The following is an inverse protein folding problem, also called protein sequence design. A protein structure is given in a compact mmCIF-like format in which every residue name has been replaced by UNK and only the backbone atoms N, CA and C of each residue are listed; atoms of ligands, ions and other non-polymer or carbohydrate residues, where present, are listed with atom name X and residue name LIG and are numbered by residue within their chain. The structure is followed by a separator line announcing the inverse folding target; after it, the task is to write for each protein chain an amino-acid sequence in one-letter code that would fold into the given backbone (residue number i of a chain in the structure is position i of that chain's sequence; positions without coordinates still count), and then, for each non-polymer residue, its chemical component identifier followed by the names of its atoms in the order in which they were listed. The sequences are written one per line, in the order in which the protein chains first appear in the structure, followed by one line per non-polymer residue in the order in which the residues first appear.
data_IF_612779131177
#
_entry.id   IF_612779131177
#
_cell.length_a   1.000
_cell.length_b   1.000
_cell.length_c   1.000
_cell.angle_alpha   90.00
_cell.angle_beta   90.00
_cell.angle_gamma   90.00
#
_symmetry.space_group_name_H-M   'P 1'
#
loop_
_entity.id
_entity.type
_entity.pdbx_description
1 polymer ?
#
# COMPACT_ATOMS: atom_id res chain seq x y z
N UNK A 1 -23.24 -12.53 -25.69
CA UNK A 1 -24.76 -12.44 -25.81
C UNK A 1 -25.44 -13.64 -25.20
N UNK A 2 -25.24 -14.87 -26.05
CA UNK A 2 -26.09 -16.10 -25.84
C UNK A 2 -25.87 -16.50 -23.93
N UNK A 3 -24.14 -16.32 -23.75
CA UNK A 3 -24.21 -16.74 -22.43
C UNK A 3 -24.48 -16.06 -21.09
N UNK A 4 -24.93 -14.34 -21.89
CA UNK A 4 -25.65 -13.48 -20.90
C UNK A 4 -27.29 -13.86 -20.76
N UNK A 5 -27.80 -13.94 -22.03
CA UNK A 5 -29.13 -14.48 -22.12
C UNK A 5 -29.42 -15.61 -21.10
N UNK A 6 -28.58 -16.78 -21.36
CA UNK A 6 -28.75 -18.17 -20.81
C UNK A 6 -28.47 -17.81 -19.29
N UNK A 7 -28.03 -16.95 -18.70
CA UNK A 7 -27.95 -16.47 -17.11
C UNK A 7 -28.42 -15.34 -16.78
N UNK A 8 -29.41 -15.12 -17.85
CA UNK A 8 -30.52 -13.66 -17.49
C UNK A 8 -31.50 -13.61 -16.26
N UNK A 9 -31.46 -14.91 -15.51
CA UNK A 9 -32.39 -15.48 -14.52
C UNK A 9 -31.87 -14.73 -13.18
N UNK A 10 -30.68 -14.93 -13.16
CA UNK A 10 -29.83 -14.08 -11.91
C UNK A 10 -29.20 -15.42 -11.16
N UNK A 11 -29.38 -16.55 -11.01
CA UNK A 11 -29.81 -18.05 -10.06
C UNK A 11 -28.00 -18.26 -10.27
N UNK A 12 -27.07 -18.08 -10.84
CA UNK A 12 -25.77 -18.46 -10.71
C UNK A 12 -25.34 -19.33 -11.74
N UNK A 13 -26.33 -20.15 -12.30
CA UNK A 13 -25.67 -21.34 -12.94
C UNK A 13 -26.86 -21.53 -14.21
N UNK A 14 -26.47 -22.30 -15.08
CA UNK A 14 -27.62 -22.78 -15.80
C UNK A 14 -27.09 -23.35 -17.27
N UNK A 15 -27.46 -24.93 -17.09
CA UNK A 15 -27.17 -25.67 -18.06
C UNK A 15 -28.12 -25.61 -19.29
N UNK A 16 -27.93 -25.35 -20.59
CA UNK A 16 -28.01 -26.08 -21.87
C UNK A 16 -27.98 -27.24 -22.23
N UNK A 17 -29.02 -27.71 -22.75
CA UNK A 17 -29.33 -29.23 -23.37
C UNK A 17 -29.20 -29.25 -24.64
N UNK A 18 -28.20 -30.18 -26.12
CA UNK A 18 -28.69 -30.22 -26.80
C UNK A 18 -28.21 -31.44 -27.67
N UNK A 19 -29.36 -32.22 -28.28
CA UNK A 19 -30.59 -31.69 -28.82
C UNK A 19 -31.58 -32.06 -27.20
N UNK A 20 -32.54 -30.79 -27.14
CA UNK A 20 -33.17 -30.86 -25.94
C UNK A 20 -34.49 -32.00 -26.04
N UNK A 21 -34.59 -32.19 -27.56
CA UNK A 21 -35.73 -33.76 -28.32
C UNK A 21 -35.23 -33.81 -29.13
N UNK A 22 -35.90 -35.36 -29.04
CA UNK A 22 -35.78 -35.88 -30.67
C UNK A 22 -36.37 -37.29 -30.74
N UNK A 23 -36.49 -38.07 -31.80
CA UNK A 23 -36.64 -39.59 -32.15
C UNK A 23 -35.62 -40.66 -31.75
N UNK A 24 -35.53 -41.48 -30.97
CA UNK A 24 -34.39 -42.78 -31.06
C UNK A 24 -34.99 -44.05 -31.66
N UNK A 25 -34.84 -44.30 -32.62
CA UNK A 25 -35.06 -45.80 -33.30
C UNK A 25 -34.91 -46.60 -32.95
N UNK A 26 -35.45 -48.02 -33.12
CA UNK A 26 -34.67 -49.02 -32.45
C UNK A 26 -33.37 -49.25 -32.07
N UNK A 27 -32.77 -49.83 -31.08
CA UNK A 27 -31.17 -49.84 -30.62
C UNK A 27 -30.16 -48.71 -31.34
N UNK A 28 -30.97 -47.26 -31.87
CA UNK A 28 -30.13 -46.22 -31.97
C UNK A 28 -29.37 -45.76 -30.89
N UNK A 29 -27.90 -44.92 -30.49
CA UNK A 29 -27.99 -44.28 -29.99
C UNK A 29 -27.84 -42.74 -30.24
N UNK A 30 -28.19 -41.97 -29.14
CA UNK A 30 -27.55 -40.10 -29.45
C UNK A 30 -27.14 -40.03 -28.06
N UNK A 31 -26.13 -39.42 -28.84
CA UNK A 31 -25.33 -38.43 -27.95
C UNK A 31 -26.05 -37.05 -27.42
N UNK A 32 -26.19 -36.68 -25.94
CA UNK A 32 -26.79 -35.32 -25.70
C UNK A 32 -26.08 -34.58 -25.31
N UNK A 33 -25.57 -33.53 -25.91
CA UNK A 33 -24.37 -32.62 -24.93
C UNK A 33 -24.95 -31.52 -24.24
N UNK A 34 -24.69 -31.10 -23.10
CA UNK A 34 -25.06 -30.45 -22.07
C UNK A 34 -24.05 -29.59 -21.67
N UNK A 35 -23.88 -28.31 -21.83
CA UNK A 35 -23.22 -27.02 -21.73
C UNK A 35 -23.34 -26.26 -19.98
N UNK A 36 -22.47 -25.92 -19.60
CA UNK A 36 -22.98 -25.49 -18.41
C UNK A 36 -22.36 -23.95 -18.66
N UNK A 37 -23.34 -23.04 -17.73
CA UNK A 37 -23.15 -21.41 -17.73
C UNK A 37 -22.78 -20.94 -16.57
N UNK A 38 -21.88 -20.09 -15.93
CA UNK A 38 -21.89 -19.80 -14.26
C UNK A 38 -21.78 -18.16 -14.61
N UNK A 39 -22.08 -17.58 -13.37
CA UNK A 39 -21.66 -16.06 -13.38
C UNK A 39 -20.94 -16.20 -11.47
N UNK A 40 -21.50 -16.73 -11.06
CA UNK A 40 -21.66 -16.75 -9.45
C UNK A 40 -20.76 -18.54 -9.05
N UNK A 41 -19.77 -17.94 -7.49
CA UNK A 41 -19.37 -19.23 -7.17
C UNK A 41 -20.03 -20.47 -6.16
N UNK A 42 -20.23 -21.20 -6.00
CA UNK A 42 -21.17 -22.02 -5.07
C UNK A 42 -21.06 -23.70 -5.46
N UNK A 43 -21.98 -24.43 -4.80
CA UNK A 43 -22.26 -25.72 -5.08
C UNK A 43 -23.69 -25.75 -5.68
N UNK A 44 -24.21 -26.54 -6.61
CA UNK A 44 -25.31 -26.41 -7.34
C UNK A 44 -25.60 -28.02 -7.69
N UNK A 45 -26.50 -28.29 -7.54
CA UNK A 45 -27.43 -29.81 -7.51
C UNK A 45 -28.52 -29.49 -8.34
N UNK A 46 -29.21 -30.09 -8.92
CA UNK A 46 -30.25 -30.29 -10.30
C UNK A 46 -30.76 -31.58 -10.73
N UNK A 47 -31.77 -31.77 -11.28
CA UNK A 47 -32.05 -33.15 -11.92
C UNK A 47 -32.37 -32.88 -13.05
N UNK A 48 -31.69 -33.46 -14.29
CA UNK A 48 -32.11 -33.77 -15.09
C UNK A 48 -33.24 -35.01 -15.95
N UNK A 49 -34.35 -34.11 -16.06
CA UNK A 49 -35.95 -34.68 -16.39
C UNK A 49 -35.44 -34.95 -17.95
N UNK A 50 -35.86 -36.77 -17.80
CA UNK A 50 -35.31 -37.09 -19.08
C UNK A 50 -37.28 -37.63 -19.61
N UNK A 51 -37.79 -37.36 -20.31
CA UNK A 51 -39.02 -37.95 -20.46
C UNK A 51 -39.12 -38.85 -22.05
N UNK A 52 -39.69 -39.98 -22.44
CA UNK A 52 -39.33 -40.49 -23.66
C UNK A 52 -41.34 -40.87 -23.19
N UNK A 53 -41.93 -40.33 -24.42
CA UNK A 53 -43.51 -40.48 -24.79
C UNK A 53 -44.37 -40.47 -23.76
N UNK A 54 -45.06 -41.33 -23.06
CA UNK A 54 -45.71 -41.88 -22.26
C UNK A 54 -45.22 -42.90 -20.95
N UNK A 55 -43.78 -42.84 -20.85
CA UNK A 55 -43.32 -43.69 -19.35
C UNK A 55 -43.27 -42.33 -18.75
N UNK A 56 -42.79 -42.61 -17.37
CA UNK A 56 -42.55 -42.04 -16.55
C UNK A 56 -41.29 -41.09 -16.34
N UNK A 57 -41.27 -40.00 -16.32
CA UNK A 57 -39.96 -39.12 -16.22
C UNK A 57 -38.53 -39.86 -15.63
N UNK A 58 -37.65 -40.07 -16.10
CA UNK A 58 -35.97 -40.40 -15.36
C UNK A 58 -35.33 -39.33 -14.75
N UNK A 59 -35.39 -38.82 -14.04
CA UNK A 59 -34.50 -38.20 -13.27
C UNK A 59 -32.82 -38.41 -13.33
N UNK A 60 -32.08 -37.60 -13.68
CA UNK A 60 -30.73 -37.59 -13.52
C UNK A 60 -29.91 -36.80 -12.82
N UNK A 61 -29.39 -37.00 -11.59
CA UNK A 61 -28.98 -35.97 -11.08
C UNK A 61 -27.60 -35.35 -11.28
N UNK A 62 -27.48 -33.79 -11.48
CA UNK A 62 -26.67 -33.12 -11.76
C UNK A 62 -25.97 -32.48 -10.61
N UNK A 63 -24.78 -32.18 -10.78
CA UNK A 63 -24.19 -31.54 -9.78
C UNK A 63 -23.12 -31.04 -10.08
N UNK A 64 -23.00 -29.43 -9.88
CA UNK A 64 -21.48 -28.60 -10.64
C UNK A 64 -20.85 -27.87 -9.00
N UNK A 65 -19.58 -27.70 -9.20
CA UNK A 65 -18.85 -27.02 -7.85
C UNK A 65 -18.18 -25.79 -9.00
N UNK A 66 -18.46 -24.29 -8.66
CA UNK A 66 -17.75 -23.21 -9.13
C UNK A 66 -16.81 -22.89 -8.47
N UNK A 67 -15.62 -22.72 -7.94
CA UNK A 67 -14.58 -22.12 -7.33
C UNK A 67 -14.24 -20.98 -7.54
N UNK A 68 -13.35 -20.23 -6.52
CA UNK A 68 -13.03 -19.09 -6.73
C UNK A 68 -13.40 -17.33 -6.63
N UNK A 69 -12.85 -16.85 -6.81
CA UNK A 69 -13.53 -15.32 -5.91
C UNK A 69 -13.92 -14.94 -7.43
N UNK A 70 -15.20 -14.12 -7.79
CA UNK A 70 -15.47 -13.54 -9.27
C UNK A 70 -15.36 -11.69 -8.90
N UNK A 71 -15.04 -11.38 -8.13
CA UNK A 71 -14.73 -10.27 -8.05
C UNK A 71 -13.34 -10.20 -8.67
N UNK A 72 -13.22 -8.94 -9.58
CA UNK A 72 -11.47 -8.97 -9.75
C UNK A 72 -11.31 -7.48 -9.73
N UNK A 73 -9.79 -7.32 -9.65
CA UNK A 73 -9.76 -5.71 -9.67
C UNK A 73 -8.94 -5.06 -10.84
N UNK A 74 -9.14 -3.83 -11.00
CA UNK A 74 -8.84 -3.33 -11.93
C UNK A 74 -7.81 -1.96 -11.90
N UNK A 75 -6.67 -1.88 -11.87
CA UNK A 75 -6.22 -0.35 -11.65
C UNK A 75 -6.64 0.45 -12.27
N UNK A 76 -6.95 1.69 -11.41
CA UNK A 76 -7.11 3.02 -11.99
C UNK A 76 -6.20 3.62 -12.37
N UNK A 77 -5.53 4.06 -13.82
CA UNK A 77 -4.83 4.97 -14.20
C UNK A 77 -4.50 6.02 -13.30
N UNK A 78 -3.22 6.66 -13.19
CA UNK A 78 -2.94 8.02 -12.51
C UNK A 78 -4.37 9.17 -13.17
N UNK A 79 -5.18 9.10 -12.74
CA UNK A 79 -6.43 10.10 -12.57
C UNK A 79 -5.30 11.44 -12.50
N UNK A 80 -4.88 12.52 -13.30
CA UNK A 80 -5.15 13.69 -13.66
C UNK A 80 -6.25 14.20 -12.86
N UNK A 81 -6.19 14.17 -11.95
CA UNK A 81 -7.30 15.68 -11.36
C UNK A 81 -7.00 16.59 -12.54
N UNK A 82 -7.80 16.86 -13.47
CA UNK A 82 -7.96 18.23 -14.49
C UNK A 82 -8.67 18.89 -13.61
N UNK A 83 -8.36 20.37 -13.09
CA UNK A 83 -9.21 21.11 -12.39
C UNK A 83 -10.23 21.37 -13.69
N UNK A 84 -11.31 21.42 -13.06
CA UNK A 84 -12.57 21.97 -14.05
C UNK A 84 -12.73 23.73 -14.45
N UNK A 85 -11.42 23.90 -15.57
CA UNK A 85 -11.56 25.48 -15.82
C UNK A 85 -11.60 25.35 -17.50
N UNK A 86 -12.79 25.85 -17.60
CA UNK A 86 -12.94 26.14 -18.94
C UNK A 86 -12.10 27.27 -19.64
N UNK A 87 -11.85 26.52 -21.10
CA UNK A 87 -11.77 27.38 -22.16
C UNK A 87 -10.05 27.69 -22.16
N UNK A 88 -9.95 27.34 -23.23
CA UNK A 88 -8.50 27.33 -24.99
C UNK A 88 -7.38 26.08 -24.53
N UNK A 89 -7.08 25.84 -25.71
CA UNK A 89 -6.07 24.89 -26.67
C UNK A 89 -4.95 24.02 -25.65
N UNK A 90 -5.82 22.84 -25.80
CA UNK A 90 -4.00 22.09 -25.57
C UNK A 90 -3.01 21.64 -26.75
N UNK A 91 -2.02 22.53 -26.01
CA UNK A 91 -0.92 22.30 -26.69
C UNK A 91 -0.63 20.80 -27.95
N UNK A 92 0.04 21.04 -29.27
CA UNK A 92 0.39 19.72 -29.57
C UNK A 92 1.25 18.90 -28.84
N UNK A 93 1.67 17.82 -29.06
CA UNK A 93 3.09 16.95 -28.65
C UNK A 93 2.86 16.44 -26.96
N UNK A 94 1.75 16.31 -26.87
CA UNK A 94 1.75 14.89 -25.90
C UNK A 94 0.90 13.45 -26.67
N UNK A 95 1.36 12.56 -26.91
CA UNK A 95 1.10 11.52 -27.70
C UNK A 95 0.05 10.62 -26.61
N UNK A 96 -1.19 10.91 -26.86
CA UNK A 96 -2.02 9.52 -26.20
C UNK A 96 -1.50 8.37 -26.25
N UNK A 97 -0.41 8.14 -25.32
CA UNK A 97 -0.27 6.73 -25.28
C UNK A 97 -1.14 6.14 -24.89
N UNK A 98 -1.42 5.34 -26.17
CA UNK A 98 -2.70 4.23 -26.53
C UNK A 98 -2.49 3.02 -25.77
N UNK A 99 -1.84 2.24 -24.74
CA UNK A 99 -1.35 1.27 -24.09
C UNK A 99 -1.97 1.52 -22.68
N UNK A 100 -2.96 1.89 -22.43
CA UNK A 100 -4.09 1.14 -20.98
C UNK A 100 -3.98 -0.26 -21.08
N UNK A 101 -2.77 -1.02 -20.75
CA UNK A 101 -3.61 -2.48 -20.38
C UNK A 101 -4.15 -2.40 -19.34
N UNK A 102 -4.93 -2.53 -19.04
CA UNK A 102 -6.11 -2.71 -17.86
C UNK A 102 -5.74 -4.28 -17.49
N UNK A 103 -5.16 -4.49 -16.85
CA UNK A 103 -4.79 -5.67 -16.90
C UNK A 103 -5.35 -6.09 -14.95
N UNK A 104 -6.67 -6.98 -15.43
CA UNK A 104 -7.19 -7.94 -14.79
C UNK A 104 -6.25 -8.36 -13.81
N UNK A 105 -6.57 -8.13 -12.05
CA UNK A 105 -5.94 -8.86 -11.05
C UNK A 105 -4.00 -8.19 -11.09
N UNK A 106 -4.20 -7.04 -11.70
CA UNK A 106 -2.55 -6.64 -11.73
C UNK A 106 -2.28 -6.05 -9.80
N UNK A 107 -1.77 -6.48 -9.33
CA UNK A 107 -0.92 -6.12 -7.97
C UNK A 107 -0.68 -4.92 -8.04
N UNK A 108 -1.36 -3.67 -6.66
CA UNK A 108 -0.60 -2.44 -6.82
C UNK A 108 0.60 -2.21 -6.32
N UNK A 109 1.66 -1.67 -7.09
CA UNK A 109 3.24 -1.60 -6.80
C UNK A 109 2.79 -0.37 -6.33
N UNK A 110 3.73 0.07 -5.42
CA UNK A 110 3.91 1.61 -4.59
C UNK A 110 5.60 2.02 -5.06
N UNK A 111 6.23 1.32 -5.62
CA UNK A 111 7.30 1.00 -5.77
C UNK A 111 8.38 1.91 -4.52
N UNK A 112 9.13 2.72 -5.20
CA UNK A 112 10.24 3.18 -4.06
C UNK A 112 10.03 4.29 -3.31
N UNK A 113 10.21 4.45 -2.04
CA UNK A 113 9.91 6.05 -1.44
C UNK A 113 11.07 6.03 -0.02
N UNK A 114 11.14 7.28 0.45
CA UNK A 114 11.89 7.46 1.61
C UNK A 114 11.58 6.79 2.45
N UNK A 115 12.46 6.29 3.27
CA UNK A 115 12.34 6.43 5.15
C UNK A 115 12.08 7.53 5.76
N UNK A 116 10.66 6.98 6.42
CA UNK A 116 9.43 8.50 7.38
C UNK A 116 9.01 9.12 6.22
N UNK A 117 8.46 8.70 5.21
CA UNK A 117 8.08 9.97 3.98
C UNK A 117 6.36 9.62 4.88
N UNK A 118 5.58 10.82 4.17
CA UNK A 118 4.04 11.09 4.44
C UNK A 118 3.61 9.66 3.48
N UNK A 119 2.34 9.00 4.15
CA UNK A 119 1.38 7.74 3.11
C UNK A 119 0.85 7.99 1.82
N UNK A 120 0.92 6.97 1.10
CA UNK A 120 1.33 7.00 -0.29
C UNK A 120 -0.03 6.37 -0.70
N UNK A 121 -1.34 6.71 -1.63
CA UNK A 121 -2.48 6.26 -1.44
C UNK A 121 -2.54 5.53 -2.61
N UNK A 122 -3.41 4.66 -2.98
CA UNK A 122 -3.53 4.17 -4.39
C UNK A 122 -4.87 3.76 -4.00
N UNK A 123 -5.82 4.71 -5.31
CA UNK A 123 -7.50 4.23 -5.36
C UNK A 123 -7.60 2.82 -6.34
N UNK A 124 -8.09 2.19 -6.05
CA UNK A 124 -8.39 0.68 -6.62
C UNK A 124 -9.77 0.35 -7.19
N UNK A 125 -10.31 -0.14 -8.28
CA UNK A 125 -11.30 -0.51 -8.85
C UNK A 125 -11.60 -1.63 -8.70
N UNK A 126 -12.76 -2.45 -7.81
CA UNK A 126 -12.85 -3.48 -7.85
C UNK A 126 -14.64 -3.85 -8.64
N UNK A 127 -14.52 -4.76 -9.22
CA UNK A 127 -15.85 -4.63 -10.44
C UNK A 127 -16.15 -6.50 -9.62
N UNK A 128 -17.70 -6.26 -9.43
CA UNK A 128 -18.48 -7.33 -9.61
C UNK A 128 -19.30 -7.80 -10.85
N UNK A 129 -19.01 -9.04 -11.97
CA UNK A 129 -19.48 -9.13 -12.84
C UNK A 129 -21.20 -9.79 -12.63
N UNK A 130 -21.04 -10.16 -11.30
CA UNK A 130 -22.50 -11.00 -10.68
C UNK A 130 -23.34 -10.52 -10.59
N UNK A 131 -24.51 -11.31 -10.62
CA UNK A 131 -25.74 -10.62 -10.26
C UNK A 131 -25.95 -9.91 -8.77
N UNK A 132 -25.71 -10.72 -8.04
CA UNK A 132 -25.42 -10.00 -6.33
C UNK A 132 -24.55 -9.27 -5.86
N UNK A 133 -25.11 -8.79 -4.87
CA UNK A 133 -24.01 -7.57 -3.93
C UNK A 133 -23.34 -8.73 -3.50
N UNK A 134 -21.98 -7.85 -3.17
CA UNK A 134 -20.83 -9.20 -2.97
C UNK A 134 -20.44 -7.91 -1.55
N UNK A 135 -20.66 -8.35 -0.34
CA UNK A 135 -19.76 -7.96 0.91
C UNK A 135 -17.99 -8.74 1.07
N UNK A 136 -17.21 -7.38 0.71
CA UNK A 136 -16.10 -7.65 1.65
C UNK A 136 -15.35 -7.46 2.52
N UNK A 137 -15.36 -7.93 3.58
CA UNK A 137 -14.73 -8.10 4.52
C UNK A 137 -12.54 -7.94 4.80
N UNK A 138 -11.71 -6.92 4.97
CA UNK A 138 -10.42 -6.86 4.42
C UNK A 138 -9.52 -7.51 5.56
N UNK A 139 -8.81 -8.39 5.50
CA UNK A 139 -7.72 -8.62 6.26
C UNK A 139 -6.21 -8.27 5.70
N UNK A 140 -5.47 -7.65 6.64
CA UNK A 140 -4.53 -7.19 5.92
C UNK A 140 -3.08 -7.84 6.70
N UNK A 141 -2.00 -8.68 5.77
CA UNK A 141 -1.22 -9.44 6.33
C UNK A 141 0.25 -8.36 5.63
N UNK A 142 1.57 -8.92 6.55
CA UNK A 142 2.67 -8.47 6.40
C UNK A 142 3.25 -10.06 5.93
N UNK A 143 4.29 -10.01 5.01
CA UNK A 143 4.99 -10.97 4.70
C UNK A 143 6.21 -10.91 5.32
N UNK A 144 6.73 -11.77 6.57
CA UNK A 144 7.99 -11.74 7.10
C UNK A 144 8.81 -13.07 6.77
N UNK A 145 10.47 -12.74 6.26
CA UNK A 145 11.03 -13.57 5.83
C UNK A 145 11.55 -14.86 6.62
N UNK A 146 11.45 -14.51 7.90
CA UNK A 146 11.50 -15.42 9.17
C UNK A 146 10.81 -15.80 9.84
N UNK A 147 9.70 -16.11 9.54
CA UNK A 147 8.01 -16.37 10.11
C UNK A 147 8.17 -17.98 9.90
N UNK A 148 8.36 -18.66 11.01
CA UNK A 148 8.39 -19.85 10.38
C UNK A 148 6.53 -20.78 11.10
N UNK A 149 5.75 -19.96 11.21
CA UNK A 149 4.44 -20.52 12.12
C UNK A 149 3.54 -21.02 10.64
N UNK A 150 3.18 -22.33 10.82
CA UNK A 150 2.68 -23.44 9.67
C UNK A 150 1.44 -23.00 9.53
N UNK A 151 0.23 -23.07 11.01
CA UNK A 151 -0.93 -22.73 11.13
C UNK A 151 -1.52 -22.10 11.73
N UNK A 152 -2.65 -21.38 11.87
CA UNK A 152 -3.48 -20.42 12.51
C UNK A 152 -4.58 -21.19 13.35
N UNK A 153 -4.98 -20.91 14.65
CA UNK A 153 -5.75 -21.59 15.06
C UNK A 153 -6.65 -20.29 15.29
N UNK A 154 -8.06 -20.24 14.65
CA UNK A 154 -8.56 -19.03 14.88
C UNK A 154 -9.80 -19.11 15.58
N UNK A 155 -10.38 -18.30 17.10
CA UNK A 155 -11.70 -18.68 17.58
C UNK A 155 -12.44 -17.43 17.31
N UNK A 156 -13.58 -17.95 17.09
CA UNK A 156 -15.04 -16.76 17.02
C UNK A 156 -15.71 -16.55 18.29
N UNK A 157 -16.39 -16.19 18.67
CA UNK A 157 -17.39 -15.82 19.52
C UNK A 157 -18.83 -15.21 18.22
N UNK A 158 -19.45 -15.76 17.72
CA UNK A 158 -20.20 -15.50 17.01
C UNK A 158 -20.52 -15.58 15.08
N UNK A 159 -20.66 -14.66 14.13
CA UNK A 159 -20.19 -14.86 12.69
C UNK A 159 -18.85 -14.03 12.69
N UNK A 160 -18.02 -14.23 11.93
CA UNK A 160 -16.41 -13.83 12.06
C UNK A 160 -16.56 -12.70 11.05
N UNK A 161 -17.49 -12.28 10.18
CA UNK A 161 -17.60 -11.67 9.38
C UNK A 161 -18.79 -10.82 9.59
N UNK A 162 -19.65 -9.86 11.10
CA UNK A 162 -20.50 -9.52 11.23
C UNK A 162 -20.83 -8.08 10.04
N UNK A 163 -21.72 -8.04 9.63
CA UNK A 163 -22.16 -6.17 9.40
C UNK A 163 -21.67 -5.57 9.93
N UNK A 164 -20.82 -4.23 9.80
CA UNK A 164 -20.85 -3.32 10.00
C UNK A 164 -22.18 -2.12 10.34
N UNK A 165 -22.69 -1.65 11.12
CA UNK A 165 -23.80 -0.18 10.93
C UNK A 165 -22.63 0.62 10.43
N UNK A 166 -23.38 1.66 9.25
CA UNK A 166 -22.81 2.49 8.95
C UNK A 166 -22.59 3.82 9.86
N UNK A 167 -23.16 3.66 11.35
CA UNK A 167 -22.87 4.36 11.96
C UNK A 167 -21.68 3.89 13.51
N UNK A 168 -20.71 4.77 13.17
CA UNK A 168 -19.60 4.10 14.14
C UNK A 168 -20.42 4.68 15.51
N UNK A 169 -20.90 3.61 15.92
CA UNK A 169 -21.23 3.91 17.45
C UNK A 169 -20.69 1.94 18.36
N UNK A 170 -19.77 1.56 18.91
CA UNK A 170 -20.22 0.26 19.44
C UNK A 170 -20.89 0.46 20.33
N UNK A 171 -21.96 -0.32 20.33
CA UNK A 171 -22.84 -0.74 21.07
C UNK A 171 -22.39 -2.14 21.80
N UNK A 172 -21.55 -2.09 22.98
CA UNK A 172 -21.32 -2.69 24.16
C UNK A 172 -21.62 -3.95 24.01
N UNK A 173 -21.10 -5.16 23.26
CA UNK A 173 -20.34 -6.24 23.24
C UNK A 173 -19.08 -6.07 24.54
N UNK A 174 -19.41 -6.20 25.87
CA UNK A 174 -18.25 -6.41 26.93
C UNK A 174 -17.70 -7.50 26.42
N UNK A 175 -16.17 -7.14 26.18
CA UNK A 175 -14.96 -7.82 25.54
C UNK A 175 -13.83 -7.21 24.99
N UNK A 176 -13.28 -5.81 25.56
CA UNK A 176 -12.32 -5.39 25.20
C UNK A 176 -11.50 -6.29 25.73
N UNK A 177 -10.33 -6.69 25.25
CA UNK A 177 -8.66 -6.80 25.49
C UNK A 177 -7.58 -7.00 24.62
N UNK A 178 -6.94 -6.25 24.08
CA UNK A 178 -5.91 -7.06 23.59
C UNK A 178 -5.52 -8.28 22.90
N UNK A 179 -5.19 -8.41 21.53
CA UNK A 179 -5.11 -9.31 21.17
C UNK A 179 -3.97 -10.36 21.76
N UNK A 180 -3.82 -10.74 23.23
CA UNK A 180 -2.66 -11.76 23.51
C UNK A 180 -2.66 -12.83 23.06
N UNK A 181 -1.84 -13.21 22.35
CA UNK A 181 -1.84 -14.89 22.05
C UNK A 181 -1.80 -15.42 23.47
N UNK A 182 -2.79 -15.91 23.70
CA UNK A 182 -2.89 -16.79 24.91
C UNK A 182 -2.14 -18.49 24.56
N UNK A 183 -1.34 -18.54 24.38
CA UNK A 183 -0.47 -19.86 24.02
C UNK A 183 -0.65 -20.54 24.98
N UNK A 184 -1.81 -21.48 25.02
CA UNK A 184 -2.23 -22.30 26.00
C UNK A 184 -1.61 -23.95 26.08
N UNK A 185 -0.33 -23.55 26.99
CA UNK A 185 0.34 -24.87 27.71
C UNK A 185 -0.64 -25.71 27.76
N UNK A 186 -0.65 -27.24 27.43
CA UNK A 186 -1.24 -28.46 27.76
C UNK A 186 -1.04 -28.76 29.14
N UNK A 187 -2.00 -28.79 29.84
CA UNK A 187 -2.20 -29.69 30.88
C UNK A 187 -3.75 -30.46 30.95
N UNK A 188 -3.53 -32.05 31.16
CA UNK A 188 -4.09 -32.68 30.92
C UNK A 188 -5.42 -32.33 31.79
N UNK A 189 -6.85 -32.77 31.55
CA UNK A 189 -7.80 -32.92 32.59
C UNK A 189 -8.52 -33.80 32.11
N UNK A 190 -8.51 -34.96 33.06
CA UNK A 190 -9.14 -36.20 33.07
C UNK A 190 -10.61 -36.10 33.63
N UNK A 191 -11.29 -36.08 32.33
CA UNK A 191 -13.40 -36.13 32.50
C UNK A 191 -13.57 -37.90 33.07
N UNK A 192 -14.27 -37.72 34.39
CA UNK A 192 -14.46 -38.91 34.58
C UNK A 192 -15.58 -39.50 33.84
N UNK A 193 -16.52 -40.82 33.78
CA UNK A 193 -17.75 -41.71 33.76
C UNK A 193 -18.56 -41.00 34.81
N UNK A 194 -19.91 -41.01 34.24
CA UNK A 194 -20.62 -41.61 34.14
C UNK A 194 -22.28 -41.33 33.69
N UNK A 195 -23.18 -41.32 33.07
CA UNK A 195 -24.61 -41.49 32.98
C UNK A 195 -25.41 -42.46 31.92
N UNK A 196 -25.35 -43.49 32.40
CA UNK A 196 -26.75 -44.96 31.63
C UNK A 196 -27.85 -44.07 31.58
N UNK A 197 -29.10 -44.51 30.79
CA UNK A 197 -29.77 -45.07 30.84
C UNK A 197 -31.03 -45.12 29.86
N UNK A 198 -31.53 -45.97 28.98
CA UNK A 198 -32.63 -46.56 28.16
C UNK A 198 -33.86 -45.90 28.21
N UNK A 199 -34.42 -45.71 26.84
CA UNK A 199 -36.10 -45.89 26.49
C UNK A 199 -36.43 -46.07 25.29
N UNK A 200 -37.06 -47.01 24.72
CA UNK A 200 -37.35 -47.15 23.52
C UNK A 200 -38.68 -47.17 23.38
N UNK A 201 -38.88 -45.88 22.15
CA UNK A 201 -40.36 -46.45 21.53
C UNK A 201 -40.73 -45.46 19.79
N UNK A 202 -41.48 -46.26 19.05
CA UNK A 202 -41.54 -46.62 18.03
C UNK A 202 -41.68 -44.78 16.85
N UNK A 203 -41.02 -44.69 15.63
CA UNK A 203 -41.34 -43.87 14.62
C UNK A 203 -42.80 -43.18 14.96
N UNK A 204 -42.40 -41.95 15.12
CA UNK A 204 -43.01 -40.61 13.82
C UNK A 204 -42.17 -39.99 12.97
N UNK A 205 -42.29 -39.87 11.70
CA UNK A 205 -41.91 -38.71 11.11
C UNK A 205 -41.92 -37.52 11.75
N UNK A 206 -41.18 -36.63 12.52
CA UNK A 206 -41.24 -35.36 12.29
C UNK A 206 -40.28 -34.76 11.12
N UNK A 207 -40.59 -34.31 10.54
CA UNK A 207 -39.94 -32.79 9.76
C UNK A 207 -39.04 -32.32 10.93
N UNK A 208 -38.49 -32.74 11.31
CA UNK A 208 -37.18 -31.96 12.31
C UNK A 208 -36.77 -31.10 11.72
N UNK A 209 -37.20 -29.57 11.57
CA UNK A 209 -36.25 -28.40 11.21
C UNK A 209 -34.80 -28.81 12.42
N UNK A 210 -33.87 -29.03 12.00
CA UNK A 210 -33.09 -29.09 12.97
C UNK A 210 -32.78 -27.37 13.28
N UNK A 211 -32.73 -27.69 14.93
CA UNK A 211 -32.76 -26.37 15.37
C UNK A 211 -31.30 -25.99 15.60
N UNK A 212 -31.59 -24.10 14.71
CA UNK A 212 -30.06 -23.31 14.37
C UNK A 212 -29.65 -23.25 15.30
N UNK A 213 -28.70 -24.32 15.21
CA UNK A 213 -27.82 -23.98 16.75
C UNK A 213 -27.05 -23.24 16.22
N UNK A 214 -27.37 -22.22 17.23
CA UNK A 214 -26.11 -20.70 17.25
C UNK A 214 -24.75 -20.85 17.74
N UNK A 215 -24.10 -21.21 16.40
CA UNK A 215 -22.74 -21.51 16.72
C UNK A 215 -22.28 -20.26 17.70
N UNK A 216 -22.09 -20.59 18.87
CA UNK A 216 -21.87 -19.56 20.07
C UNK A 216 -20.38 -19.45 20.14
N UNK A 217 -19.36 -20.45 19.48
CA UNK A 217 -18.22 -20.28 19.35
C UNK A 217 -17.89 -21.33 18.82
N UNK A 218 -16.97 -20.80 17.32
CA UNK A 218 -15.99 -21.44 16.02
C UNK A 218 -14.89 -21.49 16.33
N UNK A 219 -14.51 -22.50 15.89
CA UNK A 219 -12.62 -22.82 15.83
C UNK A 219 -12.65 -22.68 14.58
N UNK A 220 -11.53 -22.54 13.69
CA UNK A 220 -11.02 -22.85 12.99
C UNK A 220 -9.45 -23.33 12.83
N UNK A 221 -9.07 -23.78 12.20
CA UNK A 221 -7.46 -24.44 11.80
C UNK A 221 -7.17 -23.86 10.45
N UNK A 222 -6.32 -23.38 10.12
CA UNK A 222 -5.81 -22.60 8.46
C UNK A 222 -4.35 -22.82 7.95
N UNK A 223 -4.47 -22.55 7.12
CA UNK A 223 -2.53 -22.18 7.09
C UNK A 223 -2.07 -21.29 7.37
N UNK A 224 -1.24 -20.82 7.82
CA UNK A 224 -0.58 -19.49 8.77
C UNK A 224 -0.52 -18.37 6.96
N UNK A 225 -1.38 -17.25 7.09
CA UNK A 225 -1.14 -16.98 5.72
C UNK A 225 0.17 -15.34 5.67
N UNK A 226 0.08 -15.22 7.03
CA UNK A 226 1.24 -14.03 7.44
C UNK A 226 1.05 -13.45 8.94
N UNK A 227 1.57 -12.10 8.92
CA UNK A 227 1.50 -11.47 10.59
C UNK A 227 0.87 -10.33 9.94
N UNK A 228 -0.71 -10.62 10.63
CA UNK A 228 -1.93 -9.90 10.57
C UNK A 228 -1.40 -8.16 11.28
N UNK A 229 -1.67 -7.23 10.36
CA UNK A 229 -0.68 -5.87 10.19
C UNK A 229 -1.59 -4.59 9.96
N UNK A 230 -1.50 -3.32 10.65
CA UNK A 230 -2.54 -2.18 9.81
C UNK A 230 -0.96 -1.55 9.70
N UNK A 231 0.25 -1.51 9.64
CA UNK A 231 1.46 -0.91 9.29
C UNK A 231 2.25 -2.14 8.44
N UNK A 232 2.74 -1.75 7.37
CA UNK A 232 3.02 -0.42 6.47
C UNK A 232 1.73 -0.50 5.68
N UNK A 233 0.93 -1.20 5.37
CA UNK A 233 -0.10 -0.94 4.45
C UNK A 233 -1.69 -1.11 5.13
N UNK A 234 -2.51 -0.24 4.66
CA UNK A 234 -3.85 -0.45 4.89
C UNK A 234 -4.38 -0.34 3.91
N UNK A 235 -5.78 -0.83 4.25
CA UNK A 235 -7.20 -0.16 3.28
C UNK A 235 -8.52 -0.03 4.06
N UNK A 236 -9.26 1.09 3.02
CA UNK A 236 -10.22 1.82 3.35
C UNK A 236 -11.50 1.88 2.54
N UNK A 237 -12.91 1.31 2.48
CA UNK A 237 -12.97 0.92 3.93
C UNK A 237 -12.49 -0.50 4.31
N UNK A 238 -12.73 -0.86 5.44
CA UNK A 238 -11.98 -2.48 5.52
C UNK A 238 -13.21 -3.39 5.44
N UNK A 239 -15.28 -2.88 5.40
CA UNK A 239 -16.04 -3.58 5.07
C UNK A 239 -16.40 -2.68 3.99
N UNK A 240 -16.77 -3.80 2.93
CA UNK A 240 -17.62 -2.78 1.55
C UNK A 240 -18.58 -3.73 0.56
N UNK A 241 -19.37 -3.20 0.26
CA UNK A 241 -20.70 -3.68 -0.64
C UNK A 241 -20.02 -3.39 -1.94
N UNK A 242 -19.28 -4.45 -2.95
CA UNK A 242 -19.64 -4.17 -4.07
C UNK A 242 -20.94 -4.44 -4.71
N UNK A 243 -21.33 -3.39 -5.78
CA UNK A 243 -23.01 -3.83 -5.84
C UNK A 243 -22.56 -4.70 -7.02
N UNK A 244 -24.23 -5.73 -7.46
CA UNK A 244 -23.88 -6.68 -8.37
C UNK A 244 -24.14 -6.16 -9.92
N UNK A 245 -23.14 -6.74 -10.68
CA UNK A 245 -23.13 -5.99 -11.95
C UNK A 245 -22.68 -4.55 -12.05
N UNK A 246 -21.88 -4.14 -10.72
CA UNK A 246 -21.16 -2.97 -10.43
C UNK A 246 -19.91 -3.07 -10.07
N UNK A 247 -19.70 -2.21 -9.73
CA UNK A 247 -18.14 -1.87 -9.54
C UNK A 247 -17.81 -0.50 -8.38
N UNK A 248 -17.14 -0.70 -7.35
CA UNK A 248 -16.87 0.46 -6.49
C UNK A 248 -15.27 0.43 -6.18
N UNK A 249 -14.77 1.91 -5.43
CA UNK A 249 -13.28 2.34 -5.60
C UNK A 249 -12.96 1.86 -4.00
N UNK A 250 -11.55 1.09 -3.82
CA UNK A 250 -10.96 1.55 -2.37
C UNK A 250 -9.64 2.13 -2.66
N UNK A 251 -9.76 2.63 -1.34
CA UNK A 251 -8.23 3.25 -1.03
C UNK A 251 -7.39 2.00 -0.39
N UNK A 252 -6.09 2.06 -0.87
CA UNK A 252 -5.03 1.64 -0.24
C UNK A 252 -3.78 2.47 -0.22
N UNK A 253 -3.00 1.94 0.86
CA UNK A 253 -2.36 3.19 1.65
C UNK A 253 -1.10 1.97 1.92
N UNK A 254 0.42 3.09 1.84
CA UNK A 254 1.29 2.63 2.63
C UNK A 254 2.43 3.61 3.08
N UNK A 255 2.56 3.13 4.30
CA UNK A 255 3.28 4.56 5.34
C UNK A 255 4.70 3.97 5.50
N UNK A 256 5.70 4.79 4.73
CA UNK A 256 7.05 4.46 4.74
C UNK A 256 7.63 4.45 6.46
N UNK A 257 7.69 3.51 6.72
CA UNK A 257 8.99 3.86 8.67
C UNK A 257 9.76 3.97 8.28
N UNK A 258 10.46 4.63 9.33
CA UNK A 258 11.44 4.84 9.33
C UNK A 258 12.23 3.56 10.09
N UNK A 259 13.79 4.00 8.64
CA UNK A 259 14.75 3.07 8.81
C UNK A 259 15.43 3.38 9.79
N UNK A 260 15.97 2.05 10.08
CA UNK A 260 17.47 2.29 11.36
C UNK A 260 18.52 2.35 10.32
N UNK A 261 19.59 3.14 10.65
CA UNK A 261 20.75 3.31 9.75
C UNK A 261 21.79 2.36 9.47
N UNK A 262 21.74 1.14 9.58
CA UNK A 262 22.29 -0.42 9.79
C UNK A 262 21.88 -0.49 7.97
N UNK A 263 20.44 -0.56 7.63
CA UNK A 263 19.65 -1.17 6.73
C UNK A 263 19.55 0.03 5.40
N UNK A 264 20.30 -0.22 4.08
CA UNK A 264 20.42 0.20 3.27
C UNK A 264 18.97 -0.01 1.95
N UNK A 265 18.70 -0.81 2.29
CA UNK A 265 17.07 -1.01 1.88
C UNK A 265 16.57 -1.77 1.99
N UNK A 266 15.20 -1.37 2.64
CA UNK A 266 14.49 -2.98 3.16
C UNK A 266 12.71 -2.56 2.19
N UNK A 267 12.72 -4.09 1.96
CA UNK A 267 11.88 -4.57 1.10
C UNK A 267 10.50 -4.79 2.05
N UNK A 268 9.25 -4.19 1.32
CA UNK A 268 8.18 -4.51 2.41
C UNK A 268 6.91 -5.39 1.56
N UNK A 269 7.00 -6.49 1.79
CA UNK A 269 5.92 -6.86 1.46
C UNK A 269 4.77 -7.38 2.08
N UNK A 270 3.44 -7.32 1.63
CA UNK A 270 2.29 -7.85 1.95
C UNK A 270 1.17 -8.14 1.20
N UNK A 271 -0.32 -8.73 2.10
CA UNK A 271 -1.14 -8.84 1.05
C UNK A 271 -2.51 -8.70 1.92
N UNK A 272 -3.52 -8.22 1.05
CA UNK A 272 -4.85 -8.27 1.33
C UNK A 272 -5.70 -9.16 0.90
N UNK A 273 -6.43 -9.86 2.25
CA UNK A 273 -7.39 -10.77 2.10
C UNK A 273 -8.67 -10.60 1.94
N UNK A 274 -9.48 -10.58 1.05
CA UNK A 274 -10.85 -9.81 1.25
C UNK A 274 -12.10 -10.99 0.90
N UNK A 275 -12.29 -11.42 2.38
CA UNK A 275 -13.26 -12.43 2.77
C UNK A 275 -15.00 -12.29 1.85
N UNK A 276 -15.48 -13.21 1.69
CA UNK A 276 -16.75 -12.64 0.37
C UNK A 276 -17.61 -13.17 1.28
N UNK A 277 -18.83 -12.28 1.59
CA UNK A 277 -20.23 -12.47 2.12
C UNK A 277 -21.02 -12.03 1.08
N UNK A 278 -22.26 -13.24 1.05
CA UNK A 278 -23.74 -12.53 0.53
C UNK A 278 -24.54 -12.06 1.84
N UNK A 279 -24.97 -10.91 1.88
CA UNK A 279 -25.98 -11.03 3.12
C UNK A 279 -27.33 -11.49 2.74
N UNK A 280 -27.54 -11.16 1.58
CA UNK A 280 -28.76 -11.97 0.85
C UNK A 280 -29.29 -13.45 1.40
N UNK A 281 -29.85 -13.87 1.91
CA UNK A 281 -30.45 -15.04 2.39
C UNK A 281 -30.54 -15.91 0.81
N UNK A 282 -31.26 -15.29 -0.19
CA UNK A 282 -31.59 -16.14 -1.69
C UNK A 282 -30.54 -15.99 -2.07
N UNK A 283 -29.51 -15.39 -1.74
CA UNK A 283 -28.05 -15.04 -2.60
C UNK A 283 -27.71 -16.66 -2.24
N UNK A 284 -27.55 -16.29 -0.71
CA UNK A 284 -26.75 -17.23 0.10
C UNK A 284 -26.76 -19.05 -0.21
N UNK A 285 -28.32 -19.52 -0.48
CA UNK A 285 -28.62 -20.47 -0.34
C UNK A 285 -30.08 -20.88 -1.05
N UNK A 286 -30.02 -21.82 -1.71
CA UNK A 286 -31.69 -22.27 -2.63
C UNK A 286 -31.37 -23.92 -1.90
N UNK A 287 -33.04 -24.11 -0.92
CA UNK A 287 -32.90 -25.63 -0.57
C UNK A 287 -32.55 -26.48 -1.57
N UNK A 288 -31.96 -27.71 -1.16
CA UNK A 288 -31.33 -28.65 -2.02
C UNK A 288 -31.26 -28.07 -3.41
N UNK A 289 -30.01 -27.17 -3.13
CA UNK A 289 -29.71 -26.76 -5.05
C UNK A 289 -28.95 -25.93 -5.33
N UNK A 290 -28.77 -25.04 -4.44
CA UNK A 290 -27.70 -24.12 -4.30
C UNK A 290 -26.85 -23.39 -3.12
N UNK A 291 -25.98 -23.73 -2.62
CA UNK A 291 -25.25 -23.58 -1.30
C UNK A 291 -24.05 -22.45 -1.59
N UNK A 292 -23.92 -21.32 -1.39
CA UNK A 292 -22.52 -20.69 -1.31
C UNK A 292 -21.93 -20.52 -0.07
N UNK A 293 -20.54 -20.90 -0.28
CA UNK A 293 -20.02 -20.54 0.81
C UNK A 293 -19.53 -18.84 1.13
N UNK A 294 -19.33 -18.66 2.11
CA UNK A 294 -19.07 -17.74 2.62
C UNK A 294 -18.00 -17.04 3.75
N UNK A 295 -17.47 -16.19 4.07
CA UNK A 295 -16.37 -15.95 4.92
C UNK A 295 -14.82 -16.93 4.88
N UNK A 296 -14.63 -17.08 5.85
CA UNK A 296 -13.62 -18.31 5.48
C UNK A 296 -13.83 -19.34 4.42
N UNK A 297 -14.76 -19.93 4.29
CA UNK A 297 -15.51 -21.15 3.79
C UNK A 297 -15.01 -20.96 2.28
N UNK A 298 -15.05 -19.57 2.06
CA UNK A 298 -14.70 -19.43 0.41
C UNK A 298 -13.54 -18.68 0.50
N UNK A 299 -12.72 -19.00 -1.04
CA UNK A 299 -11.40 -18.52 -1.29
C UNK A 299 -11.66 -17.15 -1.45
N UNK A 300 -10.66 -16.19 -0.51
CA UNK A 300 -10.60 -14.83 -0.50
C UNK A 300 -9.84 -13.88 -1.66
N UNK A 301 -10.93 -12.98 -2.16
CA UNK A 301 -9.51 -12.09 -2.83
C UNK A 301 -8.11 -11.62 -2.36
N UNK A 302 -6.88 -12.49 -3.47
CA UNK A 302 -6.09 -11.95 -2.83
C UNK A 302 -5.60 -10.69 -3.44
N UNK A 303 -4.82 -9.93 -2.71
CA UNK A 303 -4.06 -8.69 -3.48
C UNK A 303 -2.66 -8.40 -2.80
N UNK A 304 -2.05 -8.93 -3.66
CA UNK A 304 -0.25 -8.75 -3.05
C UNK A 304 0.07 -7.20 -3.23
N UNK A 305 0.67 -6.74 -2.64
CA UNK A 305 1.30 -5.57 -2.04
C UNK A 305 2.82 -5.48 -2.09
N UNK A 306 3.75 -4.92 -2.40
CA UNK A 306 4.93 -4.67 -2.56
C UNK A 306 5.57 -2.98 -2.72
N UNK A 307 6.15 -2.09 -2.08
CA UNK A 307 7.20 -0.84 -1.68
C UNK A 307 8.38 -1.92 -1.30
N UNK A 308 9.50 -0.57 -1.58
CA UNK A 308 10.79 -0.42 -1.10
C UNK A 308 11.48 0.93 -0.14
N UNK A 309 11.64 0.46 0.99
CA UNK A 309 11.78 2.25 1.43
C UNK A 309 13.59 1.98 1.43
N UNK A 310 14.05 3.21 1.12
CA UNK A 310 15.89 3.50 1.29
C UNK A 310 15.78 4.95 1.88
N UNK A 311 17.10 5.13 2.53
CA UNK A 311 17.26 6.13 3.41
C UNK A 311 17.50 7.00 2.21
N UNK A 312 17.39 9.09 2.48
CA UNK A 312 17.31 9.82 1.88
C UNK A 312 18.89 10.05 1.83
N UNK A 313 20.14 10.09 0.81
CA UNK A 313 21.10 10.11 0.62
C UNK A 313 21.64 11.02 -0.76
N UNK A 314 22.55 11.82 -0.67
CA UNK A 314 22.76 12.64 -1.73
C UNK A 314 24.46 11.99 -1.44
N UNK A 315 24.69 11.57 -2.96
CA UNK A 315 26.38 11.42 -2.83
C UNK A 315 26.98 12.68 -3.76
N UNK A 316 27.94 13.55 -2.58
CA UNK A 316 28.65 14.14 -2.78
C UNK A 316 30.00 13.81 -3.66
N UNK A 317 30.48 14.46 -4.61
CA UNK A 317 31.54 14.83 -5.35
C UNK A 317 32.24 15.78 -5.77
N UNK A 318 33.42 15.91 -5.58
CA UNK A 318 34.21 16.88 -5.15
C UNK A 318 35.32 17.08 -5.63
N UNK A 319 36.33 17.83 -6.46
CA UNK A 319 37.32 17.95 -7.10
C UNK A 319 38.66 17.22 -6.15
N UNK A 320 38.54 17.79 -4.52
CA UNK A 320 39.83 17.28 -3.72
C UNK A 320 39.20 16.17 -2.64
N UNK A 321 40.28 15.25 -2.42
CA UNK A 321 39.71 14.16 -1.29
C UNK A 321 39.62 14.48 0.11
N UNK A 322 40.51 16.33 0.39
CA UNK A 322 40.47 16.77 1.74
C UNK A 322 39.59 17.70 2.19
N UNK A 323 38.39 17.49 1.13
CA UNK A 323 37.15 18.32 1.66
C UNK A 323 37.15 19.84 0.83
N UNK A 324 36.10 20.62 1.14
CA UNK A 324 35.87 22.13 0.52
C UNK A 324 36.90 23.50 1.54
N UNK A 325 38.15 23.36 0.93
CA UNK A 325 38.89 24.10 1.67
C UNK A 325 38.99 25.59 1.09
N UNK A 326 38.88 26.92 1.32
CA UNK A 326 38.82 28.21 1.02
C UNK A 326 40.29 28.48 1.69
N UNK A 327 40.93 29.82 1.34
CA UNK A 327 42.16 30.22 1.59
C UNK A 327 41.79 31.68 1.17
N UNK A 328 41.62 33.01 1.91
CA UNK A 328 41.61 34.23 1.82
C UNK A 328 42.79 34.28 2.49
N UNK A 329 43.15 35.94 2.59
CA UNK A 329 43.77 36.91 2.97
C UNK A 329 43.18 38.04 3.32
N UNK A 330 44.42 38.61 4.44
CA UNK A 330 43.41 40.25 4.82
C UNK A 330 43.90 40.85 3.63
N UNK A 331 44.78 40.97 2.68
CA UNK A 331 45.26 41.20 1.35
C UNK A 331 43.86 41.84 0.76
N UNK A 332 42.82 40.55 0.19
CA UNK A 332 41.99 40.65 -0.39
C UNK A 332 40.85 41.74 -0.33
N UNK A 333 40.65 42.31 0.86
CA UNK A 333 39.75 43.34 1.15
C UNK A 333 40.60 45.01 0.83
N UNK A 334 41.89 45.01 0.20
CA UNK A 334 42.39 45.74 -0.15
C UNK A 334 42.19 45.49 -1.58
N UNK A 335 41.56 46.53 -2.26
CA UNK A 335 40.96 46.72 -3.82
C UNK A 335 42.41 47.36 -4.72
N UNK A 336 43.16 46.83 -5.98
CA UNK A 336 43.92 47.43 -6.87
C UNK A 336 43.65 48.85 -7.42
N UNK A 337 42.70 49.84 -7.06
CA UNK A 337 42.32 50.66 -7.24
C UNK A 337 42.66 51.58 -5.93
N UNK A 338 43.48 52.66 -5.09
CA UNK A 338 43.59 53.19 -3.88
C UNK A 338 42.56 54.19 -3.44
N UNK A 339 41.73 54.44 -4.47
CA UNK A 339 40.30 55.68 -4.38
C UNK A 339 38.94 54.74 -4.00
N UNK A 340 39.05 53.48 -4.34
CA UNK A 340 37.89 53.33 -3.76
C UNK A 340 37.60 52.83 -2.44
N UNK A 341 39.00 52.77 -1.05
CA UNK A 341 38.65 52.75 0.11
C UNK A 341 38.98 50.97 0.22
N UNK A 342 39.06 50.71 1.83
CA UNK A 342 39.02 49.08 2.35
C UNK A 342 37.51 48.45 1.65
N UNK A 343 37.74 47.43 1.35
CA UNK A 343 36.53 46.57 0.94
C UNK A 343 35.61 45.75 2.23
N UNK A 344 34.16 46.16 2.42
CA UNK A 344 33.46 45.40 3.66
C UNK A 344 33.58 43.93 3.63
N UNK A 345 34.04 43.00 2.50
CA UNK A 345 33.81 42.03 2.43
C UNK A 345 34.21 41.21 0.77
N UNK A 346 34.74 40.27 0.89
CA UNK A 346 35.58 39.81 -0.18
C UNK A 346 34.67 38.23 -0.41
N UNK A 347 34.85 37.57 -1.70
CA UNK A 347 33.99 36.04 -1.72
C UNK A 347 35.04 35.52 -2.26
N UNK A 348 35.34 34.29 -1.88
CA UNK A 348 36.24 33.13 -2.35
C UNK A 348 34.95 32.26 -2.61
N UNK A 349 34.64 31.52 -3.87
CA UNK A 349 33.95 30.27 -4.49
C UNK A 349 33.97 29.27 -4.57
N UNK A 350 33.48 28.07 -4.00
CA UNK A 350 34.66 26.78 -4.53
C UNK A 350 32.84 26.32 -5.57
N UNK A 351 32.76 25.14 -6.02
CA UNK A 351 31.56 24.63 -6.16
C UNK A 351 32.22 22.78 -5.84
N UNK A 352 30.65 22.18 -5.60
CA UNK A 352 30.81 20.72 -5.42
C UNK A 352 29.29 20.30 -6.21
N UNK A 353 29.67 19.19 -6.13
CA UNK A 353 28.72 18.38 -7.46
C UNK A 353 27.79 16.84 -5.88
N UNK A 354 26.95 17.30 -6.08
CA UNK A 354 25.22 16.18 -5.74
C UNK A 354 25.22 15.62 -6.49
N UNK A 355 24.56 14.42 -6.17
CA UNK A 355 24.10 13.15 -6.93
C UNK A 355 22.96 12.65 -6.47
N UNK A 356 22.03 12.81 -7.19
CA UNK A 356 20.84 11.75 -6.51
C UNK A 356 21.08 10.33 -7.20
N UNK A 357 21.45 9.31 -6.75
CA UNK A 357 22.10 7.74 -7.02
C UNK A 357 20.65 7.33 -6.25
N UNK A 358 19.77 7.59 -5.87
CA UNK A 358 18.30 7.00 -5.58
C UNK A 358 17.46 6.84 -6.63
N UNK A 359 16.85 5.71 -6.50
CA UNK A 359 15.30 5.41 -6.98
C UNK A 359 14.29 6.67 -7.44
N UNK A 360 14.30 7.80 -6.31
CA UNK A 360 13.54 8.90 -6.08
C UNK A 360 13.64 10.20 -6.15
N UNK A 361 12.99 10.90 -6.51
CA UNK A 361 13.07 11.94 -6.21
C UNK A 361 13.73 12.83 -4.54
N UNK A 362 14.56 13.42 -4.92
CA UNK A 362 15.23 14.05 -3.28
C UNK A 362 14.76 15.26 -2.98
N UNK A 363 13.88 15.58 -1.84
CA UNK A 363 13.50 17.12 -1.50
C UNK A 363 14.41 17.59 -0.39
N UNK A 364 15.29 18.84 -0.08
CA UNK A 364 16.32 18.72 0.59
C UNK A 364 16.98 20.29 0.92
N UNK A 365 17.21 21.19 1.61
CA UNK A 365 17.81 22.48 1.70
C UNK A 365 19.10 22.44 2.05
N UNK A 366 20.14 22.61 1.60
CA UNK A 366 21.74 23.25 1.95
C UNK A 366 21.56 24.13 2.93
N UNK A 367 22.21 23.97 4.50
CA UNK A 367 22.31 24.34 6.15
C UNK A 367 24.24 24.87 6.00
N UNK A 368 23.85 26.36 6.04
CA UNK A 368 25.15 27.24 6.26
C UNK A 368 24.94 28.18 7.09
N UNK A 369 25.84 28.35 8.08
CA UNK A 369 26.11 29.92 8.90
C UNK A 369 27.75 30.36 8.31
N UNK A 370 27.30 31.62 8.32
CA UNK A 370 28.58 32.60 8.43
C UNK A 370 29.77 32.46 9.17
N UNK A 371 30.42 32.08 8.52
CA UNK A 371 31.49 32.93 7.23
C UNK A 371 31.28 32.61 6.24
N UNK A 372 30.57 31.10 6.10
CA UNK A 372 29.77 30.30 4.80
C UNK A 372 28.57 30.44 4.22
N UNK A 373 28.31 30.25 2.76
CA UNK A 373 27.00 30.96 2.02
C UNK A 373 26.99 29.93 0.98
N UNK A 374 25.66 30.05 0.49
CA UNK A 374 25.43 29.41 -0.91
C UNK A 374 25.36 30.64 -1.52
N UNK A 375 25.91 30.22 -2.60
CA UNK A 375 25.64 31.49 -4.25
C UNK A 375 24.82 30.61 -4.92
N UNK A 376 23.74 31.22 -6.37
CA UNK A 376 22.86 30.42 -6.44
C UNK A 376 23.38 30.86 -7.67
N UNK A 377 23.43 29.74 -9.03
CA UNK A 377 23.14 29.90 -10.07
C UNK A 377 22.44 28.85 -11.06
N UNK A 378 22.31 27.31 -10.23
CA UNK A 378 21.62 26.42 -10.42
C UNK A 378 20.23 25.82 -9.94
N UNK A 379 20.01 27.04 -9.02
CA UNK A 379 18.87 26.17 -7.69
C UNK A 379 17.41 27.01 -8.36
N UNK A 380 17.12 27.77 -9.49
CA UNK A 380 16.04 28.65 -10.20
C UNK A 380 15.68 27.98 -11.11
N UNK A 381 15.94 26.02 -11.84
CA UNK A 381 15.68 25.09 -12.60
C UNK A 381 15.36 24.17 -11.54
N UNK A 382 15.26 24.26 -10.43
CA UNK A 382 14.90 23.04 -9.65
C UNK A 382 14.17 23.37 -8.41
N UNK A 383 13.49 24.37 -8.19
CA UNK A 383 12.50 25.23 -7.53
C UNK A 383 11.00 24.74 -7.98
N UNK A 384 10.88 24.10 -7.19
CA UNK A 384 9.00 23.65 -7.24
C UNK A 384 8.25 24.86 -6.33
N UNK A 385 7.53 25.69 -6.86
CA UNK A 385 7.09 26.98 -6.12
C UNK A 385 5.11 26.24 -5.27
N UNK A 386 5.33 26.20 -3.72
CA UNK A 386 4.15 25.31 -3.71
C UNK A 386 3.02 26.84 -3.53
N UNK A 387 2.55 26.66 -4.65
CA UNK A 387 0.76 27.91 -4.14
C UNK A 387 0.38 27.63 -2.97
N UNK A 388 0.91 28.04 -1.89
CA UNK A 388 0.23 28.23 -0.77
C UNK A 388 0.34 29.92 -0.06
N UNK A 389 -0.82 30.80 -0.15
CA UNK A 389 -0.34 32.02 0.87
C UNK A 389 0.27 31.63 1.77
N UNK A 390 0.71 32.80 2.12
CA UNK A 390 1.10 33.53 3.59
C UNK A 390 2.13 32.51 4.47
N UNK A 391 3.04 32.22 4.63
CA UNK A 391 3.96 33.54 5.50
C UNK A 391 5.40 33.61 5.24
N UNK A 392 5.82 34.34 4.92
CA UNK A 392 7.25 35.05 5.16
C UNK A 392 8.00 34.91 5.94
N UNK A 393 8.50 33.84 6.58
CA UNK A 393 9.44 33.50 7.52
C UNK A 393 10.86 32.77 6.65
N UNK A 394 11.63 33.61 6.46
CA UNK A 394 13.43 33.55 5.74
C UNK A 394 12.99 31.52 5.59
N UNK A 395 12.47 31.20 5.20
CA UNK A 395 13.02 29.72 4.75
C UNK A 395 13.66 29.85 3.40
N UNK A 396 14.96 29.16 3.48
CA UNK A 396 15.87 28.71 2.32
C UNK A 396 14.92 27.95 1.54
N UNK A 397 14.80 28.24 -0.25
CA UNK A 397 13.88 27.43 -1.04
C UNK A 397 14.40 26.32 -1.07
N UNK A 398 13.06 25.07 -0.93
CA UNK A 398 13.54 23.54 -1.11
C UNK A 398 13.89 23.32 -2.53
N UNK A 399 14.95 22.37 -2.20
CA UNK A 399 15.71 21.73 -3.60
C UNK A 399 15.25 20.84 -3.79
N UNK A 400 15.11 20.25 -5.18
CA UNK A 400 14.69 19.18 -5.88
C UNK A 400 15.87 18.33 -6.36
N UNK A 401 16.39 17.26 -6.53
CA UNK A 401 17.00 16.45 -7.31
C UNK A 401 16.59 14.82 -7.63
N UNK A 402 16.12 14.92 -8.69
CA UNK A 402 15.57 13.98 -9.27
C UNK A 402 16.46 12.51 -9.38
N UNK A 403 15.89 11.60 -9.96
CA UNK A 403 16.91 10.12 -10.18
C UNK A 403 17.93 10.34 -10.72
N UNK A 404 19.27 9.56 -10.94
CA UNK A 404 20.29 9.65 -11.65
C UNK A 404 21.15 11.28 -11.91
N UNK A 405 20.17 12.62 -11.66
CA UNK A 405 20.61 13.78 -11.70
C UNK A 405 21.80 14.65 -10.55
N UNK A 406 22.53 15.47 -11.33
CA UNK A 406 23.52 15.92 -10.50
C UNK A 406 23.17 17.65 -10.45
N UNK A 407 23.37 18.15 -9.03
CA UNK A 407 23.21 19.90 -9.00
C UNK A 407 24.52 20.23 -9.00
N UNK A 408 25.08 21.13 -9.42
CA UNK A 408 25.86 21.88 -9.02
C UNK A 408 26.23 22.96 -8.01
N UNK A 409 26.44 23.18 -6.82
CA UNK A 409 26.25 23.69 -5.44
C UNK A 409 27.74 24.96 -5.46
N UNK A 410 27.60 25.75 -5.59
CA UNK A 410 28.38 26.95 -5.20
C UNK A 410 28.42 27.25 -3.83
N UNK A 411 29.82 27.09 -3.00
CA UNK A 411 29.94 27.51 -1.57
C UNK A 411 30.81 28.68 -1.60
N UNK A 412 30.32 29.55 -0.64
CA UNK A 412 31.38 31.12 -0.92
C UNK A 412 31.65 30.82 0.85
N UNK A 413 33.43 31.46 0.84
CA UNK A 413 33.40 31.76 2.15
C UNK A 413 33.76 33.01 1.84
N UNK A 414 33.20 34.01 3.04
CA UNK A 414 32.56 35.59 2.96
C UNK A 414 34.21 36.24 3.89
N UNK A 415 35.32 36.58 3.54
CA UNK A 415 36.13 37.17 4.20
C UNK A 415 35.59 39.30 4.61
N UNK A 416 35.52 39.13 5.46
CA UNK A 416 34.62 40.59 5.87
C UNK A 416 35.61 40.96 7.18
N UNK A 417 35.48 42.33 7.55
CA UNK A 417 36.32 42.94 8.66
C UNK A 417 36.16 42.43 10.15
N UNK A 418 35.14 42.51 10.02
CA UNK A 418 34.95 41.71 11.61
C UNK A 418 35.08 40.07 11.70
N UNK A 419 35.93 39.55 10.72
CA UNK A 419 35.99 38.43 10.78
C UNK A 419 37.61 38.47 11.18
N UNK A 420 38.54 39.57 10.94
CA UNK A 420 39.56 40.08 11.39
C UNK A 420 39.78 40.38 12.94
N UNK A 421 38.41 41.08 13.71
CA UNK A 421 38.80 41.25 15.01
C UNK A 421 38.71 40.18 15.67
N UNK A 422 38.45 38.94 15.27
CA UNK A 422 38.69 37.97 16.37
C UNK A 422 40.18 37.34 16.56
N UNK A 423 40.93 37.92 15.68
CA UNK A 423 42.36 37.42 16.08
C UNK A 423 42.96 38.16 17.53
N UNK A 424 42.10 39.24 18.19
CA UNK A 424 42.02 39.63 19.16
C UNK A 424 41.42 39.20 20.36
N UNK A 425 40.34 38.39 19.97
CA UNK A 425 39.69 37.28 21.23
C UNK A 425 40.29 36.23 21.39
N UNK A 426 40.19 36.48 23.07
CA UNK A 426 40.51 34.75 23.98
C UNK A 426 39.85 34.04 23.18
N UNK A 427 40.63 32.46 23.31
CA UNK A 427 39.80 31.43 22.97
C UNK A 427 38.70 31.13 23.42
N UNK A 428 38.04 31.56 25.04
CA UNK A 428 36.85 31.40 25.83
C UNK A 428 35.95 32.39 25.04
N UNK A 429 36.21 33.44 23.87
CA UNK A 429 35.06 33.93 23.20
C UNK A 429 34.55 33.33 21.75
N UNK A 430 35.86 32.29 21.57
CA UNK A 430 35.27 31.95 19.60
C UNK A 430 34.48 31.36 19.88
N UNK A 431 33.57 31.29 19.12
CA UNK A 431 32.35 30.80 17.95
C UNK A 431 32.99 28.78 17.83
N UNK A 432 32.27 28.20 17.91
CA UNK A 432 32.30 26.77 17.77
C UNK A 432 32.72 26.77 16.55
N UNK A 433 34.12 26.06 16.18
CA UNK A 433 34.76 25.75 14.82
C UNK A 433 35.48 27.06 14.39
N UNK A 434 36.09 27.93 15.39
CA UNK A 434 36.69 28.59 14.94
C UNK A 434 38.36 28.68 16.14
N UNK A 435 38.99 28.52 15.21
CA UNK A 435 40.27 28.18 15.54
C UNK A 435 41.84 29.02 15.20
N UNK A 436 42.10 30.05 15.95
CA UNK A 436 43.48 30.90 16.21
C UNK A 436 44.75 30.18 16.20
N UNK A 437 45.68 30.00 14.81
CA UNK A 437 46.75 29.19 15.04
C UNK A 437 47.74 30.41 15.04
N UNK A 438 48.75 30.53 15.90
CA UNK A 438 50.07 31.44 15.98
C UNK A 438 51.50 30.25 15.49
N UNK A 439 51.97 30.69 14.12
CA UNK A 439 53.25 30.31 14.23
C UNK A 439 54.49 30.71 15.06
N UNK A 440 55.91 29.93 14.90
CA UNK A 440 56.95 30.16 15.32
C UNK A 440 57.30 31.55 14.80
N UNK A 441 57.38 31.91 13.80
CA UNK A 441 57.43 33.52 12.33
C UNK A 441 56.79 34.54 13.09
N UNK A 442 55.47 34.26 14.18
CA UNK A 442 54.68 35.44 14.89
C UNK A 442 53.21 35.51 13.28
N UNK A 443 53.29 34.98 12.30
CA UNK A 443 51.73 34.84 11.36
C UNK A 443 51.17 34.23 12.47
N UNK A 444 49.83 34.39 12.45
CA UNK A 444 48.38 34.18 12.48
C UNK A 444 47.39 33.70 11.78
N UNK A 445 46.70 32.58 11.76
CA UNK A 445 45.83 32.08 11.25
C UNK A 445 44.57 31.81 11.65
N UNK A 446 43.98 32.44 10.90
CA UNK A 446 41.87 31.87 11.52
C UNK A 446 41.90 31.08 10.83
N UNK A 447 41.33 29.62 11.42
CA UNK A 447 41.12 28.46 10.55
C UNK A 447 39.51 28.15 11.40
N UNK A 448 38.39 28.17 10.15
CA UNK A 448 37.25 27.87 10.15
C UNK A 448 36.70 27.00 9.77
N UNK A 449 36.30 25.89 10.66
CA UNK A 449 35.67 24.75 10.72
C UNK A 449 34.03 24.82 10.69
N UNK A 450 33.11 24.09 9.41
CA UNK A 450 32.03 23.85 9.46
C UNK A 450 31.31 22.75 8.31
N UNK A 451 30.51 22.08 9.27
CA UNK A 451 30.10 21.17 7.82
C UNK A 451 28.67 21.25 7.21
N UNK A 452 28.65 20.86 5.96
CA UNK A 452 27.74 21.45 5.50
C UNK A 452 26.53 20.66 5.32
N UNK A 453 25.36 20.52 6.19
CA UNK A 453 24.22 19.82 6.37
C UNK A 453 23.00 19.71 5.42
N UNK A 454 23.19 18.83 5.05
CA UNK A 454 21.84 18.44 3.88
C UNK A 454 20.69 18.14 5.08
N UNK A 455 19.74 19.13 4.87
CA UNK A 455 18.86 18.73 5.62
C UNK A 455 17.20 18.22 4.44
N UNK A 456 16.99 16.67 4.91
CA UNK A 456 15.74 16.60 3.54
C UNK A 456 14.03 16.94 4.32
N UNK A 457 13.55 16.65 3.58
CA UNK A 457 11.44 16.86 3.55
C UNK A 457 11.23 16.34 4.45
N UNK A 458 11.84 14.53 4.78
CA UNK A 458 11.82 14.16 5.91
C UNK A 458 12.27 14.59 7.44
N UNK A 459 12.61 15.47 7.64
CA UNK A 459 13.54 16.08 8.44
C UNK A 459 14.87 15.25 8.64
N UNK A 460 15.39 14.08 8.31
CA UNK A 460 16.58 13.67 8.21
C UNK A 460 17.52 14.62 8.22
N UNK A 461 18.78 14.47 8.67
CA UNK A 461 19.88 15.05 8.35
C UNK A 461 20.95 14.32 7.82
N UNK A 462 21.63 14.56 6.74
CA UNK A 462 23.04 14.33 6.25
C UNK A 462 24.08 15.27 6.56
N UNK A 463 25.21 14.86 6.98
CA UNK A 463 26.55 16.04 7.86
C UNK A 463 27.37 15.44 6.14
#
# INVERSE_FOLDING_TARGET
EFAAAVLSHGKGVAFHIQPSTGTLKAFQQLIIEITAYNNMWGEYQDDLVCKVGDLQPKLIPMQMTVKGCPVFLQMTGPQTEQPIISSHHPPPFISPCPFTWTRRNAAPRFGTHVSGESPVFRRVRLNNPTPFDIRLDWEIYNQEQDDKKLVDLLMFFGDPFPPKDTDENETASIGSTSESEIVLKTQACTFSKEFRSNSDSKEREIVTQEPTIQKIVSVLIRPHEGVPADNPYSITPRQIVVPGGGSISVCISFTPRVLPEAAPEVQCEGFLLGFMSLDDKLAKTVPNKVHRRHGYEAPPLRIDLQAFIRHALLKLDMDHDRGMVFYSTASDLVPDQPLLGVLTHSVMTQSLKLINCTKVPLYFRLLLSTPFSLSSTDLKKSTKTSHGKKEEKEQQPQLVLYPQQNMLVKVSFHTTLELLTYQHLPDTKLLPGFQVLQFDNGERKLKFNQNLVIEHSNRTTQV
#
